data_IF_495470488215
#
_entry.id   IF_495470488215
#
_cell.length_a   1.000
_cell.length_b   1.000
_cell.length_c   1.000
_cell.angle_alpha   90.00
_cell.angle_beta   90.00
_cell.angle_gamma   90.00
#
_symmetry.space_group_name_H-M   'P 1'
#
loop_
_entity.id
_entity.type
_entity.pdbx_description
1 polymer ?
#
# COMPACT_ATOMS: atom_id res chain seq x y z
N UNK A 1 1.48 0.08 57.36
CA UNK A 1 -0.09 0.31 56.89
C UNK A 1 -0.71 -0.74 55.95
N UNK A 2 -1.40 -1.48 56.46
CA UNK A 2 -1.68 -2.48 55.49
C UNK A 2 -3.01 -1.99 54.64
N UNK A 3 -2.87 -2.23 53.43
CA UNK A 3 -4.12 -1.58 52.39
C UNK A 3 -5.31 -2.72 52.69
N UNK A 4 -6.05 -2.22 52.92
CA UNK A 4 -7.56 -2.64 53.15
C UNK A 4 -7.82 -4.02 52.15
N UNK A 5 -8.42 -4.97 51.83
CA UNK A 5 -8.11 -6.10 50.88
C UNK A 5 -9.37 -4.93 49.75
N UNK A 6 -9.98 -4.54 50.53
CA UNK A 6 -11.45 -3.45 49.17
C UNK A 6 -10.12 -2.93 48.35
N UNK A 7 -8.71 -2.15 48.67
CA UNK A 7 -8.69 -1.39 48.19
C UNK A 7 -7.46 -2.19 47.27
N UNK A 8 -6.91 -3.42 47.52
CA UNK A 8 -6.25 -4.55 46.40
C UNK A 8 -7.27 -4.97 45.65
N UNK A 9 -8.32 -5.31 45.74
CA UNK A 9 -9.22 -5.74 44.58
C UNK A 9 -9.60 -4.72 43.91
N UNK A 10 -9.64 -3.29 44.35
CA UNK A 10 -9.87 -2.36 43.46
C UNK A 10 -8.77 -1.95 42.85
N UNK A 11 -7.42 -2.00 42.98
CA UNK A 11 -6.71 -1.99 42.04
C UNK A 11 -6.17 -3.20 41.45
N UNK A 12 -6.31 -4.51 41.16
CA UNK A 12 -6.48 -5.83 40.59
C UNK A 12 -7.68 -5.29 39.45
N UNK A 13 -9.04 -5.00 39.67
CA UNK A 13 -9.85 -4.73 38.68
C UNK A 13 -9.73 -3.61 37.79
N UNK A 14 -8.87 -2.25 38.13
CA UNK A 14 -8.40 -1.26 37.45
C UNK A 14 -7.63 -1.34 36.60
N UNK A 15 -6.08 -2.73 37.27
CA UNK A 15 -5.39 -3.59 36.10
C UNK A 15 -5.92 -4.11 35.16
N UNK A 16 -6.91 -5.08 35.50
CA UNK A 16 -7.71 -5.77 34.21
C UNK A 16 -8.34 -5.02 33.33
N UNK A 17 -8.89 -4.00 33.93
CA UNK A 17 -9.64 -3.15 32.76
C UNK A 17 -8.82 -2.36 32.00
N UNK A 18 -7.46 -1.96 32.60
CA UNK A 18 -6.56 -1.39 31.26
C UNK A 18 -6.72 -2.24 30.67
N UNK A 19 -6.01 -3.53 30.77
CA UNK A 19 -5.08 -4.20 30.01
C UNK A 19 -6.36 -4.94 28.96
N UNK A 20 -7.83 -4.83 29.51
CA UNK A 20 -8.56 -5.00 28.70
C UNK A 20 -9.08 -3.96 27.26
N UNK A 21 -8.76 -2.53 27.86
CA UNK A 21 -9.00 -1.50 27.03
C UNK A 21 -7.78 -1.49 25.96
N UNK A 22 -6.29 -1.64 26.44
CA UNK A 22 -5.35 -2.08 25.35
C UNK A 22 -5.26 -2.87 24.69
N UNK A 23 -5.69 -4.26 24.82
CA UNK A 23 -6.20 -5.27 23.75
C UNK A 23 -7.31 -4.93 22.95
N UNK A 24 -7.90 -4.13 23.67
CA UNK A 24 -9.29 -3.52 22.43
C UNK A 24 -8.71 -2.62 21.19
N UNK A 25 -7.67 -1.71 22.12
CA UNK A 25 -7.18 -0.90 20.81
C UNK A 25 -6.29 -1.22 20.14
N UNK A 26 -5.17 -2.21 20.49
CA UNK A 26 -4.36 -3.38 20.02
C UNK A 26 -5.34 -4.31 18.67
N UNK A 27 -6.03 -4.88 19.25
CA UNK A 27 -7.57 -5.37 17.71
C UNK A 27 -7.79 -4.49 16.69
N UNK A 28 -8.33 -3.07 17.48
CA UNK A 28 -9.09 -2.53 17.01
C UNK A 28 -8.09 -1.74 15.38
N UNK A 29 -6.41 -1.63 15.85
CA UNK A 29 -5.67 -0.75 15.26
C UNK A 29 -4.76 -1.77 13.77
N UNK A 30 -5.22 -2.75 14.42
CA UNK A 30 -4.98 -4.00 13.29
C UNK A 30 -5.98 -4.68 12.18
N UNK A 31 -7.47 -4.71 13.03
CA UNK A 31 -8.48 -4.57 12.20
C UNK A 31 -8.82 -3.61 11.08
N UNK A 32 -7.71 -2.16 11.21
CA UNK A 32 -8.27 -0.89 10.27
C UNK A 32 -7.01 -1.47 9.21
N UNK A 33 -6.13 -1.71 9.54
CA UNK A 33 -4.73 -2.34 8.30
C UNK A 33 -5.47 -3.28 7.44
N UNK A 34 -6.24 -4.66 8.42
CA UNK A 34 -6.39 -5.47 7.26
C UNK A 34 -7.52 -4.85 6.61
N UNK A 35 -8.39 -4.54 7.15
CA UNK A 35 -9.42 -3.79 6.46
C UNK A 35 -9.01 -3.17 4.79
N UNK A 36 -8.11 -2.00 5.52
CA UNK A 36 -7.89 -1.22 4.17
C UNK A 36 -6.78 -1.68 3.14
N UNK A 37 -5.69 -3.13 3.73
CA UNK A 37 -4.86 -4.42 2.83
C UNK A 37 -6.36 -4.71 1.67
N UNK A 38 -7.81 -5.06 1.89
CA UNK A 38 -8.70 -5.39 1.52
C UNK A 38 -9.19 -4.60 0.41
N UNK A 39 -9.46 -3.39 1.28
CA UNK A 39 -9.75 -2.43 0.13
C UNK A 39 -8.79 -2.20 -1.08
N UNK A 40 -7.55 -2.25 -0.43
CA UNK A 40 -6.37 -1.76 -1.44
C UNK A 40 -6.37 -3.10 -2.46
N UNK A 41 -6.60 -4.48 -2.73
CA UNK A 41 -7.10 -5.44 -3.77
C UNK A 41 -8.38 -5.02 -3.83
N UNK A 42 -9.61 -4.52 -3.52
CA UNK A 42 -10.98 -4.16 -4.35
C UNK A 42 -10.42 -3.08 -5.33
N UNK A 43 -9.63 -2.26 -4.91
CA UNK A 43 -9.31 -0.96 -5.51
C UNK A 43 -8.79 -1.79 -6.73
N UNK A 44 -7.93 -2.18 -6.92
CA UNK A 44 -7.08 -2.60 -7.75
C UNK A 44 -7.96 -3.60 -8.72
N UNK A 45 -8.81 -4.36 -8.52
CA UNK A 45 -10.16 -4.80 -9.26
C UNK A 45 -10.65 -3.61 -9.83
N UNK A 46 -11.48 -2.88 -8.99
CA UNK A 46 -11.85 -1.94 -10.08
C UNK A 46 -11.29 -0.86 -10.82
N UNK A 47 -10.56 -0.48 -10.56
CA UNK A 47 -9.02 0.02 -11.21
C UNK A 47 -8.80 -0.46 -12.89
N UNK A 48 -8.60 -2.14 -12.77
CA UNK A 48 -8.29 -3.01 -13.92
C UNK A 48 -10.21 -2.48 -14.77
N UNK A 49 -11.06 -3.22 -14.36
CA UNK A 49 -12.42 -2.87 -14.83
C UNK A 49 -12.90 -1.83 -15.40
N UNK A 50 -12.53 -0.53 -14.66
CA UNK A 50 -12.60 0.81 -15.33
C UNK A 50 -11.73 1.21 -16.63
N UNK A 51 -10.19 0.65 -16.48
CA UNK A 51 -8.91 0.63 -17.44
C UNK A 51 -9.99 0.06 -18.76
N UNK A 52 -10.36 -1.31 -18.71
CA UNK A 52 -10.88 -1.92 -19.31
C UNK A 52 -12.01 -1.47 -19.83
N UNK A 53 -13.04 -1.03 -19.47
CA UNK A 53 -14.15 -0.24 -19.99
C UNK A 53 -13.47 1.33 -20.69
N UNK A 54 -13.15 1.83 -20.39
CA UNK A 54 -12.60 3.48 -20.54
C UNK A 54 -11.52 3.09 -22.25
N UNK A 55 -10.37 2.13 -22.36
CA UNK A 55 -9.92 1.93 -22.94
C UNK A 55 -10.71 1.10 -24.25
N UNK A 56 -11.85 0.30 -24.11
CA UNK A 56 -12.77 -0.44 -25.39
C UNK A 56 -13.37 0.62 -25.99
N UNK A 57 -13.65 1.90 -24.90
CA UNK A 57 -14.63 3.16 -25.99
C UNK A 57 -13.62 3.91 -26.37
N UNK A 58 -12.63 4.36 -26.25
CA UNK A 58 -11.45 5.02 -26.92
C UNK A 58 -10.34 5.16 -27.32
N UNK A 59 -10.12 3.31 -27.33
CA UNK A 59 -9.10 3.34 -27.69
C UNK A 59 -9.42 1.88 -28.78
N UNK A 60 -9.06 2.10 -30.69
CA UNK A 60 -9.72 0.82 -31.36
C UNK A 60 -8.79 0.05 -31.48
N UNK A 61 -7.49 0.46 -31.31
CA UNK A 61 -6.37 -0.11 -30.95
C UNK A 61 -6.20 -1.32 -30.21
N UNK A 62 -7.04 -1.07 -28.56
CA UNK A 62 -7.25 -1.93 -27.96
C UNK A 62 -8.24 -3.36 -27.78
N UNK A 63 -9.55 -3.07 -28.92
CA UNK A 63 -10.00 -4.11 -29.26
C UNK A 63 -9.36 -5.19 -29.68
N UNK A 64 -7.97 -4.65 -30.93
CA UNK A 64 -7.26 -5.94 -31.66
C UNK A 64 -6.31 -6.41 -30.77
N UNK A 65 -5.64 -6.25 -29.60
CA UNK A 65 -4.98 -6.69 -28.85
C UNK A 65 -5.36 -8.48 -28.39
N UNK A 66 -4.18 -8.61 -28.18
CA UNK A 66 -4.11 -10.15 -27.61
C UNK A 66 -5.31 -10.23 -26.08
N UNK A 67 -4.65 -11.44 -25.84
CA UNK A 67 -5.47 -11.78 -24.21
C UNK A 67 -4.50 -11.26 -23.22
N UNK A 68 -3.27 -11.42 -23.53
CA UNK A 68 -2.35 -11.00 -22.71
C UNK A 68 -2.01 -9.87 -22.74
N UNK A 69 -1.60 -9.03 -24.17
CA UNK A 69 -1.29 -7.49 -24.18
C UNK A 69 -2.53 -6.66 -23.60
N UNK A 70 -4.09 -7.33 -23.54
CA UNK A 70 -4.94 -6.69 -22.98
C UNK A 70 -4.88 -7.01 -21.26
N UNK A 71 -4.01 -8.10 -21.13
CA UNK A 71 -4.26 -8.12 -19.24
C UNK A 71 -3.17 -7.44 -18.80
N UNK A 72 -2.12 -7.15 -19.49
CA UNK A 72 -0.85 -6.03 -19.38
C UNK A 72 -1.35 -4.69 -19.35
N UNK A 73 -2.08 -4.33 -20.19
CA UNK A 73 -2.64 -3.19 -20.52
C UNK A 73 -3.51 -2.52 -19.09
N UNK A 74 -4.43 -3.76 -18.95
CA UNK A 74 -4.88 -2.94 -17.74
C UNK A 74 -4.18 -2.80 -16.54
N UNK A 75 -3.66 -4.05 -16.34
CA UNK A 75 -2.54 -4.18 -15.11
C UNK A 75 -1.29 -2.72 -14.96
N UNK A 76 -1.16 -2.13 -15.91
CA UNK A 76 -0.26 -0.90 -16.22
C UNK A 76 -1.39 0.29 -15.99
N UNK A 77 -2.85 0.33 -15.87
CA UNK A 77 -3.67 1.18 -15.16
C UNK A 77 -4.01 0.95 -13.91
N UNK A 78 -3.87 -0.05 -13.42
CA UNK A 78 -3.91 -0.14 -12.06
C UNK A 78 -2.40 0.05 -11.42
N UNK A 79 -0.85 0.37 -11.71
CA UNK A 79 0.26 0.41 -11.42
C UNK A 79 0.41 1.65 -11.46
N UNK A 80 -0.50 2.27 -12.42
CA UNK A 80 -0.24 4.00 -12.95
C UNK A 80 -0.81 4.91 -11.52
N UNK A 81 -2.18 4.34 -11.15
CA UNK A 81 -2.82 4.72 -9.98
C UNK A 81 -2.56 4.66 -9.22
N UNK A 82 -2.15 3.52 -8.76
CA UNK A 82 -1.50 3.39 -7.09
C UNK A 82 -0.10 4.31 -7.17
N UNK A 83 0.52 4.36 -8.06
CA UNK A 83 1.58 5.23 -8.08
C UNK A 83 1.06 6.53 -7.95
N UNK A 84 0.68 7.34 -8.33
CA UNK A 84 0.32 8.72 -8.37
C UNK A 84 -0.43 8.39 -6.87
N UNK A 85 -1.61 7.69 -6.02
CA UNK A 85 -1.77 7.58 -5.11
C UNK A 85 -0.72 7.45 -4.10
N UNK A 86 0.47 6.75 -4.21
CA UNK A 86 1.43 6.33 -2.74
C UNK A 86 2.26 7.11 -3.15
N UNK A 87 2.72 7.88 -4.09
CA UNK A 87 3.68 9.25 -4.07
C UNK A 87 3.27 9.94 -3.90
N UNK A 88 2.14 10.87 -3.64
CA UNK A 88 1.07 11.90 -3.30
C UNK A 88 1.33 11.78 -1.65
N UNK A 89 0.72 10.67 -1.09
CA UNK A 89 0.70 10.51 0.09
C UNK A 89 2.03 10.05 1.12
N UNK A 90 3.33 9.75 0.06
CA UNK A 90 4.25 9.92 0.59
C UNK A 90 4.95 10.85 0.56
N UNK A 91 4.79 12.07 -0.10
CA UNK A 91 5.48 12.83 -0.40
C UNK A 91 4.51 13.88 0.85
N UNK A 92 3.58 14.20 0.86
CA UNK A 92 2.61 14.49 2.00
C UNK A 92 2.90 14.25 3.46
N UNK A 93 3.14 13.30 3.85
CA UNK A 93 3.42 12.57 5.27
C UNK A 93 4.94 12.54 5.37
N UNK A 94 5.65 12.47 4.30
CA UNK A 94 7.26 12.72 4.55
C UNK A 94 7.31 14.40 4.63
N UNK A 95 6.94 15.47 4.15
CA UNK A 95 7.30 16.66 4.20
C UNK A 95 6.49 17.51 4.73
N UNK A 96 5.26 17.25 4.52
CA UNK A 96 3.71 18.60 5.14
C UNK A 96 3.07 18.01 6.63
N UNK A 97 3.10 16.63 6.74
CA UNK A 97 2.20 16.29 8.17
C UNK A 97 2.56 16.11 9.37
N UNK A 98 4.08 16.88 9.80
CA UNK A 98 4.64 16.84 11.14
C UNK A 98 4.82 15.48 11.47
N UNK A 99 4.32 14.45 11.10
CA UNK A 99 4.90 13.34 11.76
C UNK A 99 6.15 12.98 12.08
N UNK A 100 6.98 13.22 10.64
CA UNK A 100 8.70 12.92 10.91
C UNK A 100 9.23 14.49 11.44
N UNK A 101 8.81 15.23 11.62
CA UNK A 101 9.35 16.19 12.50
C UNK A 101 10.37 16.53 13.32
N UNK A 102 11.95 16.74 13.91
CA UNK A 102 12.54 16.69 14.34
C UNK A 102 12.18 17.40 15.73
N UNK A 103 10.67 18.20 15.28
CA UNK A 103 10.32 18.46 16.92
C UNK A 103 9.54 17.73 17.73
N UNK A 104 9.53 16.15 17.26
CA UNK A 104 8.60 15.51 18.31
C UNK A 104 9.97 14.90 18.98
N UNK A 105 9.59 14.22 20.51
CA UNK A 105 10.77 13.33 21.29
C UNK A 105 10.63 11.89 20.66
N UNK A 106 11.23 11.04 20.66
CA UNK A 106 12.07 9.73 20.49
C UNK A 106 12.56 9.32 18.92
N UNK A 107 12.69 8.56 18.89
CA UNK A 107 13.39 8.46 17.28
C UNK A 107 12.13 8.29 16.49
N UNK A 108 12.84 8.93 15.01
CA UNK A 108 12.16 8.68 13.82
C UNK A 108 11.52 8.00 12.89
N UNK A 109 12.32 6.23 13.11
CA UNK A 109 12.08 4.93 12.95
C UNK A 109 10.74 4.46 13.88
N UNK A 110 10.59 4.62 14.89
CA UNK A 110 9.19 4.24 15.89
C UNK A 110 8.36 4.87 15.66
N UNK A 111 7.61 5.93 14.81
CA UNK A 111 6.98 7.24 14.71
C UNK A 111 5.89 6.51 13.03
N UNK A 112 4.58 6.02 13.70
CA UNK A 112 3.62 6.54 12.87
C UNK A 112 2.15 6.99 12.98
N UNK A 113 1.44 6.95 12.12
CA UNK A 113 0.12 7.77 12.42
C UNK A 113 -1.02 6.43 11.99
N UNK A 114 -2.50 6.56 12.34
CA UNK A 114 -3.72 5.83 11.60
C UNK A 114 -3.22 6.10 9.90
N UNK A 115 -2.98 7.53 9.47
CA UNK A 115 -3.24 7.83 8.06
C UNK A 115 -1.81 6.59 7.54
N UNK A 116 -0.50 7.13 8.28
CA UNK A 116 0.55 6.53 7.53
C UNK A 116 0.08 4.89 8.13
N UNK A 117 -0.44 3.99 8.47
CA UNK A 117 -0.66 3.07 8.57
C UNK A 117 -1.49 2.35 7.40
N UNK A 118 -2.76 3.28 7.29
CA UNK A 118 -4.17 3.05 6.45
C UNK A 118 -3.41 3.56 5.16
N UNK A 119 -2.49 3.90 4.52
CA UNK A 119 -1.68 4.11 3.49
C UNK A 119 -0.88 2.98 3.20
N UNK A 120 0.07 2.47 3.78
CA UNK A 120 0.82 1.37 3.53
C UNK A 120 -0.32 0.17 3.68
N UNK A 121 -1.27 -0.31 3.77
CA UNK A 121 -2.18 -1.13 4.14
C UNK A 121 -2.40 -1.53 2.92
N UNK A 122 -3.24 0.19 2.09
CA UNK A 122 -3.49 -0.25 0.87
C UNK A 122 -2.43 -0.42 -0.13
N UNK A 123 -1.12 0.03 0.29
CA UNK A 123 -0.48 -0.40 -0.49
C UNK A 123 0.27 -2.15 -0.71
N UNK A 124 0.12 -2.59 0.91
CA UNK A 124 0.44 -4.14 0.80
C UNK A 124 -0.49 -4.61 0.03
N UNK A 125 -2.08 -4.70 0.25
CA UNK A 125 -3.54 -4.63 -1.39
C UNK A 125 -2.89 -4.72 -2.26
N UNK A 126 -1.81 -3.38 -2.98
CA UNK A 126 -1.70 -3.68 -4.28
C UNK A 126 -0.93 -4.05 -4.64
N UNK A 127 0.53 -4.26 -3.72
CA UNK A 127 1.70 -5.15 -3.99
C UNK A 127 1.45 -6.66 -4.25
N UNK A 128 0.71 -7.42 -3.43
CA UNK A 128 0.06 -8.00 -3.72
C UNK A 128 -0.85 -9.09 -4.62
N UNK A 129 -1.55 -7.51 -5.31
CA UNK A 129 -2.35 -7.79 -6.40
C UNK A 129 -1.10 -7.89 -7.54
N UNK A 130 0.03 -6.99 -7.60
CA UNK A 130 0.82 -7.09 -8.79
C UNK A 130 1.74 -8.23 -8.70
N UNK A 131 2.35 -8.66 -7.50
CA UNK A 131 2.87 -9.92 -7.77
C UNK A 131 2.24 -11.11 -8.14
N UNK A 132 1.17 -11.44 -7.87
CA UNK A 132 0.29 -12.26 -8.42
C UNK A 132 0.07 -11.86 -9.42
N UNK A 133 -0.45 -11.19 -10.33
CA UNK A 133 0.19 -10.79 -11.69
C UNK A 133 0.78 -11.06 -12.39
N UNK A 134 2.29 -10.50 -11.86
CA UNK A 134 4.00 -10.45 -12.20
C UNK A 134 3.94 -11.50 -12.31
N UNK A 135 3.33 -12.98 -11.24
CA UNK A 135 3.90 -14.32 -11.47
C UNK A 135 2.87 -15.17 -12.52
N UNK A 136 1.62 -14.57 -12.68
CA UNK A 136 0.63 -15.21 -13.64
C UNK A 136 1.08 -15.17 -14.99
N UNK A 137 1.05 -13.47 -15.37
CA UNK A 137 1.82 -13.24 -16.62
C UNK A 137 3.24 -13.35 -16.98
N UNK A 138 4.01 -13.92 -16.08
CA UNK A 138 5.57 -13.92 -16.28
C UNK A 138 6.12 -14.60 -17.80
N UNK A 139 6.62 -14.06 -18.69
CA UNK A 139 7.68 -12.68 -18.25
C UNK A 139 7.00 -11.46 -18.67
N UNK A 140 5.80 -11.43 -19.16
CA UNK A 140 5.09 -10.56 -20.05
C UNK A 140 5.18 -9.27 -19.39
N UNK A 141 4.84 -9.11 -17.93
CA UNK A 141 4.94 -7.64 -16.99
C UNK A 141 6.54 -7.34 -16.48
N UNK A 142 7.47 -7.94 -16.75
CA UNK A 142 8.87 -7.90 -16.32
C UNK A 142 9.43 -9.08 -15.86
N UNK A 143 11.32 -8.81 -16.01
CA UNK A 143 12.11 -10.13 -16.01
C UNK A 143 12.32 -10.23 -14.22
N UNK A 144 13.39 -11.24 -13.78
CA UNK A 144 13.42 -11.67 -12.86
C UNK A 144 13.66 -10.15 -11.13
N UNK A 145 14.15 -9.45 -11.92
CA UNK A 145 13.97 -7.96 -11.14
C UNK A 145 12.89 -7.20 -11.01
N UNK A 146 11.81 -7.55 -11.67
CA UNK A 146 10.69 -6.95 -11.49
C UNK A 146 10.14 -8.10 -10.18
N UNK A 147 10.43 -9.01 -10.06
CA UNK A 147 9.70 -9.90 -9.30
C UNK A 147 10.33 -9.96 -7.73
N UNK A 148 11.83 -9.67 -7.57
CA UNK A 148 12.89 -9.31 -6.62
C UNK A 148 12.15 -7.88 -6.15
N UNK A 149 12.25 -6.98 -7.11
CA UNK A 149 11.65 -5.55 -6.63
C UNK A 149 10.66 -5.62 -5.45
N UNK A 150 9.48 -6.57 -6.31
CA UNK A 150 7.78 -6.56 -5.80
C UNK A 150 8.20 -7.27 -4.32
N UNK A 151 9.01 -8.36 -4.47
CA UNK A 151 9.43 -9.45 -2.91
C UNK A 151 9.66 -8.61 -1.39
N UNK A 152 10.76 -7.72 -1.99
CA UNK A 152 11.45 -6.88 -1.26
C UNK A 152 10.71 -5.62 -0.82
N UNK A 153 9.97 -5.00 -1.63
CA UNK A 153 9.06 -4.25 -1.85
C UNK A 153 7.66 -4.43 -0.58
N UNK A 154 6.77 -5.73 -0.84
CA UNK A 154 6.33 -6.44 -0.02
C UNK A 154 6.42 -6.38 1.17
N UNK A 155 7.85 -7.08 1.36
CA UNK A 155 8.08 -7.62 2.99
C UNK A 155 8.25 -6.09 3.84
N UNK A 156 8.91 -5.48 3.41
CA UNK A 156 9.23 -3.73 3.67
C UNK A 156 8.28 -2.97 4.21
N UNK A 157 7.30 -3.24 3.08
CA UNK A 157 5.53 -2.67 3.77
C UNK A 157 5.36 -3.43 5.02
N UNK A 158 4.69 -4.53 4.67
CA UNK A 158 4.24 -5.69 5.67
C UNK A 158 5.05 -5.34 6.75
N UNK A 159 6.19 -5.57 6.79
CA UNK A 159 7.01 -4.82 8.05
C UNK A 159 6.59 -4.09 8.74
N UNK A 160 6.85 -2.71 8.31
CA UNK A 160 6.84 -1.33 8.31
C UNK A 160 4.99 -1.03 8.69
N UNK A 161 4.47 -1.53 8.25
CA UNK A 161 2.78 -1.44 9.25
C UNK A 161 2.53 -2.27 10.25
N UNK A 162 3.06 -3.55 10.25
CA UNK A 162 3.09 -4.04 11.39
C UNK A 162 3.53 -3.67 12.63
N UNK A 163 4.74 -3.27 12.17
CA UNK A 163 5.71 -2.56 13.26
C UNK A 163 5.50 -1.13 13.80
N UNK A 164 4.81 -0.61 12.89
CA UNK A 164 4.78 0.18 12.66
C UNK A 164 6.40 1.40 13.08
N UNK A 165 6.72 0.75 12.68
CA UNK A 165 8.72 0.71 12.19
C UNK A 165 9.14 1.18 11.40
N UNK A 166 9.67 2.37 10.94
CA UNK A 166 10.92 2.55 9.85
C UNK A 166 10.11 3.25 8.78
N UNK A 167 8.72 3.64 9.22
CA UNK A 167 7.90 4.31 8.22
C UNK A 167 8.28 5.04 7.32
N UNK A 168 9.37 6.07 8.05
CA UNK A 168 9.92 7.57 7.22
C UNK A 168 10.48 6.85 6.04
N UNK A 169 11.61 5.75 6.02
CA UNK A 169 12.59 5.18 5.14
C UNK A 169 11.59 4.29 4.26
N UNK A 170 10.54 3.30 4.37
CA UNK A 170 9.96 3.46 3.52
C UNK A 170 8.76 4.31 2.37
N UNK A 171 8.00 5.19 3.32
CA UNK A 171 7.78 6.43 2.27
C UNK A 171 8.71 7.36 1.42
N UNK A 172 10.01 7.40 2.09
CA UNK A 172 11.15 8.08 1.40
C UNK A 172 11.00 7.14 -0.14
N UNK A 173 11.32 5.92 -0.19
CA UNK A 173 11.41 4.78 -1.00
C UNK A 173 10.09 4.97 -2.47
N UNK A 174 9.08 4.76 -1.59
CA UNK A 174 7.63 4.66 -2.28
C UNK A 174 7.81 6.25 -3.07
N UNK A 175 8.60 7.01 -2.47
CA UNK A 175 8.52 8.72 -3.60
C UNK A 175 9.11 7.95 -5.30
N UNK A 176 9.71 7.29 -5.32
CA UNK A 176 10.31 6.43 -6.62
C UNK A 176 9.19 6.01 -7.29
N UNK A 177 8.17 5.10 -6.39
CA UNK A 177 6.84 4.93 -7.39
C UNK A 177 6.48 5.72 -8.54
N UNK A 178 6.38 7.42 -8.00
CA UNK A 178 6.28 8.42 -8.92
C UNK A 178 7.10 8.61 -10.54
N UNK A 179 7.56 7.49 -10.81
CA UNK A 179 8.26 7.20 -11.92
C UNK A 179 7.37 6.12 -12.08
N UNK A 180 6.84 5.29 -12.08
CA UNK A 180 6.18 4.21 -12.75
C UNK A 180 5.03 4.73 -14.12
N UNK A 181 4.07 5.53 -13.82
CA UNK A 181 3.23 6.71 -14.52
C UNK A 181 3.64 6.71 -16.09
N UNK A 182 5.10 7.56 -15.44
CA UNK A 182 5.90 7.39 -17.08
C UNK A 182 6.50 6.53 -17.69
N UNK A 183 6.86 5.47 -16.96
CA UNK A 183 7.36 4.07 -17.54
C UNK A 183 6.28 3.68 -17.91
N UNK A 184 4.79 3.37 -17.77
CA UNK A 184 3.46 2.88 -18.20
C UNK A 184 3.21 3.44 -19.37
N UNK A 185 3.07 5.16 -19.30
CA UNK A 185 3.07 5.67 -20.71
C UNK A 185 3.74 5.89 -21.96
N UNK A 186 4.85 5.81 -21.32
CA UNK A 186 5.85 5.39 -22.33
C UNK A 186 5.39 3.75 -23.07
N UNK A 187 4.85 2.76 -22.39
CA UNK A 187 4.70 1.25 -22.82
C UNK A 187 3.05 1.27 -24.01
N UNK A 188 2.56 2.47 -23.67
CA UNK A 188 1.09 2.79 -23.88
C UNK A 188 1.15 3.62 -25.72
N UNK A 189 1.78 4.18 -25.50
CA UNK A 189 2.02 5.05 -26.76
C UNK A 189 2.89 4.19 -27.30
N UNK A 190 4.19 2.77 -27.40
CA UNK A 190 4.53 2.18 -28.17
C UNK A 190 3.70 1.22 -28.78
N UNK A 191 2.51 0.79 -27.90
CA UNK A 191 1.68 -0.06 -28.46
C UNK A 191 0.39 0.85 -29.32
N UNK A 192 0.14 1.60 -29.23
CA UNK A 192 -0.62 2.68 -30.25
C UNK A 192 0.21 3.36 -31.81
N UNK A 193 1.57 3.56 -31.08
CA UNK A 193 1.95 3.83 -32.91
C UNK A 193 2.35 2.63 -33.42
N UNK A 194 2.23 1.46 -32.82
CA UNK A 194 2.62 -0.14 -33.21
C UNK A 194 1.63 -0.25 -34.17
N UNK A 195 0.21 -0.02 -33.87
CA UNK A 195 -0.86 -0.55 -34.59
C UNK A 195 -1.56 0.63 -34.94
N UNK A 196 -1.30 1.75 -35.46
CA UNK A 196 -1.47 2.49 -36.86
C UNK A 196 -0.65 2.58 -38.16
#
# INVERSE_FOLDING_TARGET
MDLSTTSVMAAKAYSYKAESLVKEYLLADAYVSYTAMLGGILMCKMVYDITHLVSSFFYKCYASLTKAQKLEWNNRGISTVHAIFITFMSVYLVFFSDLYSDKLDGPVTFRSSNLSNITLAVSVGYFITDIAMIFWVYPSLGGMEYVLHHFLSLVSIVYSVNSGEGQLYTYMVLISEGTTPGINLRWYLSILILLD
#
